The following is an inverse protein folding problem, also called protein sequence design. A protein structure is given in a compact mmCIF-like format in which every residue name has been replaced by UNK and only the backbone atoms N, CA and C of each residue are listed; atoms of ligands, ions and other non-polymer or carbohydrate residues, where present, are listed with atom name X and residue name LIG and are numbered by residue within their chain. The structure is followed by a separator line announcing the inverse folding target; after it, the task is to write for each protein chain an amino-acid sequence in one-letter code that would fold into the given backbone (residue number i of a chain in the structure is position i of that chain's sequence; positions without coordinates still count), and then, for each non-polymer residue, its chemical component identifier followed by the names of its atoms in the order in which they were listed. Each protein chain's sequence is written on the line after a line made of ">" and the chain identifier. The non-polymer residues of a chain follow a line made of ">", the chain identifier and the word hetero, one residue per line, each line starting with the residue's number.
data_IF_609769545511
#
_entry.id   IF_609769545511
#
_cell.length_a   1.000
_cell.length_b   1.000
_cell.length_c   1.000
_cell.angle_alpha   90.00
_cell.angle_beta   90.00
_cell.angle_gamma   90.00
#
_symmetry.space_group_name_H-M   'P 1'
#
loop_
_entity.id
_entity.type
_entity.pdbx_description
1 polymer ?
#
# COMPACT_ATOMS: atom_id res chain seq x y z
N UNK A 1 24.82 3.95 -52.06
CA UNK A 1 23.78 4.65 -51.06
C UNK A 1 23.99 4.62 -50.20
N UNK A 2 23.75 5.88 -49.39
CA UNK A 2 24.06 6.14 -47.97
C UNK A 2 22.94 5.81 -47.01
N UNK A 3 23.49 5.30 -45.98
CA UNK A 3 21.97 4.59 -45.11
C UNK A 3 22.55 6.14 -44.42
N UNK A 4 21.11 6.81 -44.06
CA UNK A 4 21.14 7.83 -43.20
C UNK A 4 20.75 7.41 -41.54
N UNK A 5 22.03 7.45 -40.78
CA UNK A 5 21.34 7.13 -39.49
C UNK A 5 20.70 7.66 -38.70
N UNK A 6 19.74 7.45 -38.01
CA UNK A 6 19.24 8.08 -37.04
C UNK A 6 19.39 8.86 -36.23
N UNK A 7 19.42 9.59 -35.62
CA UNK A 7 19.59 10.40 -34.71
C UNK A 7 18.67 9.87 -33.33
N UNK A 8 19.27 10.15 -32.21
CA UNK A 8 18.55 9.54 -30.89
C UNK A 8 17.98 10.39 -30.81
N UNK A 9 16.75 10.17 -30.42
CA UNK A 9 15.66 11.11 -29.85
C UNK A 9 15.79 11.48 -28.54
N UNK A 10 16.61 12.28 -28.18
CA UNK A 10 16.96 13.10 -26.73
C UNK A 10 15.11 12.88 -25.57
N UNK A 11 15.10 12.58 -24.90
CA UNK A 11 14.37 12.29 -24.01
C UNK A 11 13.90 13.69 -23.15
N UNK A 12 13.38 14.43 -23.01
CA UNK A 12 13.49 15.82 -22.22
C UNK A 12 13.55 15.04 -20.74
N UNK A 13 14.43 15.74 -19.93
CA UNK A 13 15.53 15.99 -19.28
C UNK A 13 14.82 17.09 -18.07
N UNK A 14 13.07 16.89 -17.47
CA UNK A 14 12.48 18.22 -17.23
C UNK A 14 12.23 17.01 -15.74
N UNK A 15 13.09 17.16 -14.77
CA UNK A 15 12.72 16.67 -13.34
C UNK A 15 12.11 18.31 -12.63
N UNK A 16 10.85 17.99 -12.68
CA UNK A 16 9.59 18.69 -12.12
C UNK A 16 10.56 19.54 -11.11
N UNK A 17 10.17 21.14 -11.14
CA UNK A 17 11.06 22.04 -10.14
C UNK A 17 10.62 21.39 -8.76
N UNK A 18 11.67 21.48 -8.14
CA UNK A 18 11.64 21.58 -6.25
C UNK A 18 10.34 22.08 -5.67
N UNK A 19 9.89 21.05 -4.95
CA UNK A 19 8.71 21.36 -4.38
C UNK A 19 8.82 22.73 -3.85
N UNK A 20 7.77 23.96 -3.53
CA UNK A 20 8.46 24.94 -3.05
C UNK A 20 8.65 24.54 -1.38
N UNK A 21 9.43 25.39 -0.75
CA UNK A 21 10.04 25.19 0.67
C UNK A 21 9.07 24.82 1.35
N UNK A 22 8.25 23.87 1.85
CA UNK A 22 7.23 22.71 2.16
C UNK A 22 6.94 23.43 3.76
N UNK A 23 5.74 23.65 3.45
CA UNK A 23 4.72 24.05 5.11
C UNK A 23 4.80 22.87 5.55
N UNK A 24 4.81 22.75 7.09
CA UNK A 24 4.46 21.41 7.63
C UNK A 24 3.23 20.65 6.80
N UNK A 25 3.30 19.18 6.85
CA UNK A 25 1.93 18.38 6.42
C UNK A 25 1.43 17.63 7.61
N UNK A 26 0.17 17.05 7.43
CA UNK A 26 -0.41 16.74 8.27
C UNK A 26 -0.68 15.46 7.62
N UNK A 27 -0.62 14.27 8.09
CA UNK A 27 -1.27 12.98 7.61
C UNK A 27 -1.97 12.72 8.74
N UNK A 28 -2.68 12.09 8.03
CA UNK A 28 -4.03 10.93 9.04
C UNK A 28 -4.16 9.54 8.24
N UNK A 29 -4.03 8.98 9.25
CA UNK A 29 -4.16 7.17 8.54
C UNK A 29 -5.57 7.02 9.52
N UNK A 30 -6.48 6.72 9.13
CA UNK A 30 -8.06 6.53 9.47
C UNK A 30 -8.39 4.69 9.04
N UNK A 31 -8.05 4.03 10.16
CA UNK A 31 -8.24 2.97 10.39
C UNK A 31 -9.57 2.51 11.27
N UNK A 32 -10.16 1.25 10.96
CA UNK A 32 -11.04 1.25 11.16
C UNK A 32 -11.29 0.77 13.18
N UNK A 33 -10.79 0.81 13.68
CA UNK A 33 -10.55 0.70 15.10
C UNK A 33 -9.29 1.69 15.54
N UNK A 34 -8.64 2.02 15.06
CA UNK A 34 -7.32 3.22 15.11
C UNK A 34 -7.22 4.00 14.33
N UNK A 35 -7.42 5.64 14.23
CA UNK A 35 -6.60 6.55 13.74
C UNK A 35 -5.58 7.21 14.12
N UNK A 36 -4.52 7.68 13.54
CA UNK A 36 -3.20 8.18 13.66
C UNK A 36 -2.94 9.44 12.73
N UNK A 37 -2.51 10.29 13.89
CA UNK A 37 -2.11 11.72 12.89
C UNK A 37 -1.03 12.02 13.40
N UNK A 38 -0.05 12.76 12.44
CA UNK A 38 1.11 13.18 12.76
C UNK A 38 1.47 14.55 11.70
N UNK A 39 2.35 15.27 12.29
CA UNK A 39 2.97 16.46 11.33
C UNK A 39 4.28 16.28 10.67
N UNK A 40 4.53 16.09 9.79
CA UNK A 40 6.19 15.97 8.93
C UNK A 40 6.28 17.80 9.03
N UNK A 41 8.09 18.17 9.19
CA UNK A 41 8.20 19.64 9.12
C UNK A 41 8.68 19.48 7.48
N UNK A 42 9.28 21.05 7.22
CA UNK A 42 9.53 20.85 5.51
C UNK A 42 10.32 19.75 5.22
N UNK A 43 11.25 19.23 5.94
CA UNK A 43 12.17 18.39 5.28
C UNK A 43 12.00 16.63 5.73
N UNK A 44 10.62 16.49 6.26
CA UNK A 44 9.93 15.69 6.41
C UNK A 44 9.96 14.73 7.26
N UNK A 45 10.78 15.12 8.45
CA UNK A 45 11.03 14.67 9.74
C UNK A 45 9.84 14.69 10.55
N UNK A 46 9.07 13.83 11.49
CA UNK A 46 8.34 13.55 12.24
C UNK A 46 8.68 14.94 13.45
N UNK A 47 7.42 15.70 13.51
CA UNK A 47 7.44 16.38 14.55
C UNK A 47 6.11 16.70 15.71
N UNK A 48 5.06 15.44 15.41
CA UNK A 48 4.07 15.42 16.36
C UNK A 48 3.35 14.28 15.86
N UNK A 49 3.20 13.07 16.90
CA UNK A 49 2.63 12.00 16.84
C UNK A 49 1.10 12.09 17.69
N UNK A 50 0.00 11.83 17.32
CA UNK A 50 -0.90 11.11 17.87
C UNK A 50 -1.97 10.30 17.79
N UNK A 51 -2.18 9.02 18.24
CA UNK A 51 -2.88 7.75 18.03
C UNK A 51 -4.18 8.15 18.70
N UNK A 52 -5.40 7.65 18.47
CA UNK A 52 -7.07 7.68 19.64
C UNK A 52 -7.52 6.40 18.57
N UNK A 53 -8.50 5.82 19.73
CA UNK A 53 -9.40 4.86 19.19
C UNK A 53 -10.55 5.60 18.01
N UNK A 54 -10.77 4.99 16.91
CA UNK A 54 -11.55 4.89 16.10
C UNK A 54 -12.83 5.33 16.33
N UNK A 55 -13.92 6.20 16.62
CA UNK A 55 -15.35 5.96 16.98
C UNK A 55 -16.12 5.89 16.20
N UNK A 56 -15.77 4.30 15.75
CA UNK A 56 -16.72 3.70 14.62
C UNK A 56 -18.13 3.37 15.04
N UNK A 57 -18.31 2.81 16.42
CA UNK A 57 -19.48 2.49 16.64
C UNK A 57 -20.55 3.50 16.85
N UNK A 58 -19.89 4.93 17.07
CA UNK A 58 -20.61 6.61 17.56
C UNK A 58 -21.27 6.84 15.70
N UNK A 59 -20.67 5.99 14.99
CA UNK A 59 -21.21 6.56 13.55
C UNK A 59 -20.19 7.31 13.02
N UNK A 60 -20.85 7.93 11.68
CA UNK A 60 -20.05 9.15 10.68
C UNK A 60 -19.84 10.28 11.27
N UNK A 61 -20.60 11.06 11.96
CA UNK A 61 -20.52 12.33 12.41
C UNK A 61 -19.49 12.17 13.80
N UNK A 62 -19.22 11.01 14.59
CA UNK A 62 -18.19 10.93 15.60
C UNK A 62 -16.96 10.67 15.03
N UNK A 63 -16.51 9.94 14.11
CA UNK A 63 -15.50 9.92 13.16
C UNK A 63 -14.90 11.55 12.47
N UNK A 64 -16.18 12.00 11.96
CA UNK A 64 -15.75 13.38 11.74
C UNK A 64 -15.51 14.30 12.68
N UNK A 65 -15.53 14.36 13.28
CA UNK A 65 -15.59 15.43 14.76
C UNK A 65 -14.28 14.74 15.12
N UNK A 66 -13.97 13.46 15.20
CA UNK A 66 -12.67 12.88 16.14
C UNK A 66 -11.31 13.57 14.82
N UNK A 67 -11.75 13.18 13.72
CA UNK A 67 -10.36 14.01 12.56
C UNK A 67 -10.49 15.10 12.81
N UNK A 68 -11.08 15.97 13.04
CA UNK A 68 -11.65 17.42 13.39
C UNK A 68 -10.45 17.64 14.64
N UNK A 69 -10.36 17.29 14.84
CA UNK A 69 -10.09 17.26 16.67
C UNK A 69 -8.10 16.98 16.61
N UNK A 70 -8.01 16.27 15.96
CA UNK A 70 -6.74 15.62 15.49
C UNK A 70 -5.76 16.89 14.91
N UNK A 71 -6.84 17.13 13.81
CA UNK A 71 -6.22 18.42 12.99
C UNK A 71 -5.88 19.73 13.50
N UNK A 72 -7.02 19.76 14.62
CA UNK A 72 -6.98 21.32 15.73
C UNK A 72 -5.83 20.73 16.54
N UNK A 73 -5.28 19.57 17.08
CA UNK A 73 -4.29 19.07 18.03
C UNK A 73 -3.07 19.23 16.99
N UNK A 74 -2.97 18.78 15.95
CA UNK A 74 -2.16 18.88 15.44
C UNK A 74 -1.43 20.48 14.79
N UNK A 75 -2.72 21.31 14.45
CA UNK A 75 -2.37 22.75 14.48
C UNK A 75 -1.68 23.56 15.54
N UNK A 76 -1.77 22.74 16.79
CA UNK A 76 -2.09 23.60 17.99
C UNK A 76 -0.10 23.06 18.05
N UNK A 77 -0.08 21.97 18.09
CA UNK A 77 1.25 21.38 18.64
C UNK A 77 2.57 22.22 17.23
N UNK A 78 2.01 22.15 16.24
CA UNK A 78 3.34 22.35 15.02
C UNK A 78 3.59 24.14 15.51
N UNK A 79 2.32 24.60 15.79
CA UNK A 79 2.35 26.45 16.26
C UNK A 79 2.00 27.14 15.33
N UNK A 80 1.73 26.45 13.50
CA UNK A 80 1.37 27.32 11.82
C UNK A 80 -0.11 26.59 11.97
N UNK A 81 -0.67 27.01 11.02
CA UNK A 81 -1.60 26.53 10.16
C UNK A 81 -0.81 24.90 9.18
N UNK A 82 -1.66 24.41 8.75
CA UNK A 82 -1.15 23.59 7.94
C UNK A 82 -0.98 23.77 7.11
N UNK A 83 -0.37 23.25 6.18
CA UNK A 83 -0.19 23.73 4.44
C UNK A 83 -0.99 23.18 3.63
N UNK A 84 -0.89 21.80 4.25
CA UNK A 84 -1.71 20.24 3.84
C UNK A 84 -2.21 19.43 4.54
N UNK A 85 -3.22 19.00 4.19
CA UNK A 85 -4.07 17.67 4.82
C UNK A 85 -3.82 16.28 3.82
N UNK A 86 -3.35 15.64 4.53
CA UNK A 86 -4.01 14.19 3.75
C UNK A 86 -4.45 12.94 4.94
N UNK A 87 -5.10 12.20 3.82
CA UNK A 87 -6.02 10.87 4.67
C UNK A 87 -5.64 9.68 3.87
N UNK A 88 -5.13 8.88 4.33
CA UNK A 88 -5.41 7.97 4.52
C UNK A 88 -6.34 6.94 4.77
N UNK A 89 -7.23 5.98 3.97
CA UNK A 89 -8.75 5.59 4.80
C UNK A 89 -8.83 4.50 4.27
N UNK A 90 -9.98 3.53 4.73
CA UNK A 90 -9.62 2.20 4.52
C UNK A 90 -10.93 2.75 2.82
N UNK A 91 -10.83 1.63 2.17
CA UNK A 91 -11.73 2.30 0.55
C UNK A 91 -11.01 3.07 0.11
N UNK A 92 -12.47 3.57 -0.64
CA UNK A 92 -11.58 4.52 -1.66
C UNK A 92 -12.90 5.06 -2.37
N UNK A 93 -12.77 6.38 -3.55
CA UNK A 93 -14.11 7.46 -3.40
C UNK A 93 -14.27 6.82 -4.83
N UNK A 94 -15.87 7.03 -4.55
CA UNK A 94 -16.43 6.77 -6.41
C UNK A 94 -16.24 8.13 -7.09
N UNK A 95 -16.61 8.20 -8.51
CA UNK A 95 -16.60 9.11 -9.19
C UNK A 95 -17.52 10.42 -8.75
N UNK A 96 -18.33 10.37 -7.93
CA UNK A 96 -19.10 11.38 -7.56
C UNK A 96 -18.69 11.53 -5.99
N UNK A 97 -17.61 11.52 -5.39
CA UNK A 97 -17.04 11.42 -4.54
C UNK A 97 -17.00 10.81 -2.89
N UNK A 98 -17.55 9.57 -3.27
CA UNK A 98 -18.60 8.83 -2.24
C UNK A 98 -18.06 8.03 -1.85
N UNK A 99 -17.60 7.63 -0.25
CA UNK A 99 -16.53 6.49 -0.13
C UNK A 99 -17.55 5.40 -0.31
N UNK A 100 -16.64 4.45 -0.87
CA UNK A 100 -16.36 2.62 -1.06
C UNK A 100 -16.00 1.80 -0.71
N UNK A 101 -16.10 0.45 -0.76
CA UNK A 101 -14.84 -0.88 -0.05
C UNK A 101 -15.04 0.12 1.16
N UNK A 102 -15.35 0.54 2.33
CA UNK A 102 -14.27 0.65 3.14
C UNK A 102 -14.95 -0.36 4.69
N UNK A 103 -13.97 -1.13 5.06
CA UNK A 103 -14.27 -1.82 6.30
C UNK A 103 -15.02 -1.38 7.33
N UNK A 104 -15.01 0.08 7.68
CA UNK A 104 -15.98 0.93 8.57
C UNK A 104 -17.35 1.16 7.85
N UNK A 105 -17.85 0.22 8.04
CA UNK A 105 -19.47 0.29 7.32
C UNK A 105 -20.07 1.78 7.75
N UNK A 106 -19.69 2.36 8.53
CA UNK A 106 -20.16 4.16 8.21
C UNK A 106 -19.81 4.94 7.75
N UNK A 107 -18.82 4.93 6.87
CA UNK A 107 -17.99 5.60 5.59
C UNK A 107 -18.68 5.26 4.45
N UNK A 108 -19.44 3.99 4.21
CA UNK A 108 -19.75 3.66 2.61
C UNK A 108 -21.32 4.46 2.71
N UNK A 109 -20.82 4.99 1.39
CA UNK A 109 -21.88 6.22 0.50
C UNK A 109 -21.87 7.73 0.92
N UNK A 110 -20.72 8.09 2.40
CA UNK A 110 -20.87 9.22 2.31
C UNK A 110 -19.38 10.20 1.73
N UNK A 111 -19.95 11.33 2.32
CA UNK A 111 -18.79 12.29 1.11
C UNK A 111 -17.86 12.91 1.97
N UNK A 112 -17.06 11.82 3.04
CA UNK A 112 -16.04 12.13 3.72
C UNK A 112 -15.01 13.14 3.69
N UNK A 113 -14.45 13.55 1.57
CA UNK A 113 -13.84 14.58 1.73
C UNK A 113 -14.31 15.75 2.13
N UNK A 114 -15.76 16.22 0.82
CA UNK A 114 -16.95 17.42 0.57
C UNK A 114 -17.09 17.59 2.60
N UNK A 115 -17.34 16.94 2.97
CA UNK A 115 -17.62 17.24 4.97
C UNK A 115 -16.48 17.68 5.04
N UNK A 116 -14.94 16.76 5.37
CA UNK A 116 -13.72 17.25 5.62
C UNK A 116 -13.46 19.09 5.38
N UNK A 117 -13.51 18.89 3.78
CA UNK A 117 -13.42 20.32 3.70
C UNK A 117 -14.02 21.25 3.60
N UNK A 118 -15.73 21.16 4.13
CA UNK A 118 -16.82 21.85 4.54
C UNK A 118 -15.98 22.39 6.33
N UNK A 119 -15.77 21.10 7.16
CA UNK A 119 -15.18 21.53 8.37
C UNK A 119 -13.67 21.89 8.90
N UNK A 120 -13.41 22.26 7.98
CA UNK A 120 -11.46 22.27 8.28
C UNK A 120 -11.34 23.62 7.22
N UNK A 121 -12.38 24.42 6.61
CA UNK A 121 -12.49 25.05 6.08
C UNK A 121 -11.28 25.17 4.75
N UNK A 122 -10.72 24.04 4.35
CA UNK A 122 -9.06 23.80 3.77
C UNK A 122 -9.45 22.93 2.47
N UNK A 123 -8.30 23.03 2.27
CA UNK A 123 -8.09 21.89 1.18
C UNK A 123 -7.61 20.60 1.76
N UNK A 124 -8.36 19.09 1.61
CA UNK A 124 -8.15 18.13 2.14
C UNK A 124 -8.23 17.13 0.76
N UNK A 125 -6.59 16.13 0.89
CA UNK A 125 -6.46 15.24 -0.42
C UNK A 125 -6.69 13.75 0.52
N UNK A 126 -7.44 12.71 0.12
CA UNK A 126 -7.75 11.43 0.64
C UNK A 126 -7.30 10.08 -0.83
N UNK A 127 -6.70 9.26 -0.09
CA UNK A 127 -6.67 7.87 -0.76
C UNK A 127 -6.41 6.51 0.23
N UNK A 128 -6.47 5.42 -0.19
CA UNK A 128 -6.36 4.15 0.39
C UNK A 128 -5.40 4.26 1.11
N UNK A 129 -5.06 3.26 2.26
CA UNK A 129 -3.79 3.20 2.84
C UNK A 129 -3.22 2.31 2.31
N UNK A 130 -2.78 1.67 1.12
CA UNK A 130 -1.93 0.74 0.34
C UNK A 130 -1.30 1.51 -0.50
N UNK A 131 -2.20 2.80 -1.26
CA UNK A 131 -1.44 3.91 -1.99
C UNK A 131 -0.40 4.89 -1.09
N UNK A 132 -1.18 5.26 0.30
CA UNK A 132 -0.36 6.02 1.47
C UNK A 132 1.09 5.15 1.48
N UNK A 133 0.70 3.83 1.51
CA UNK A 133 1.96 3.02 2.08
C UNK A 133 2.91 3.06 0.40
N UNK A 134 2.85 3.44 -0.34
CA UNK A 134 3.46 3.41 -2.00
C UNK A 134 3.63 4.71 -2.33
N UNK A 135 3.33 6.01 -1.71
CA UNK A 135 3.42 7.17 -1.67
C UNK A 135 4.71 7.15 -1.12
N UNK A 136 4.49 6.82 0.33
CA UNK A 136 5.66 7.10 1.42
C UNK A 136 7.06 6.22 0.85
N UNK A 137 6.56 5.13 0.90
CA UNK A 137 8.11 4.64 0.33
C UNK A 137 8.84 5.26 -1.40
N UNK A 138 7.81 5.33 -2.07
CA UNK A 138 8.13 6.23 -2.95
C UNK A 138 8.60 7.46 -2.81
N UNK A 139 8.48 8.06 -1.78
CA UNK A 139 9.19 9.23 -1.29
C UNK A 139 10.05 9.89 -0.68
N UNK A 140 10.14 9.11 0.47
CA UNK A 140 11.26 9.03 1.25
C UNK A 140 11.82 7.92 2.30
N UNK A 141 11.25 6.43 1.65
CA UNK A 141 11.58 5.22 1.98
C UNK A 141 12.18 4.42 1.41
N UNK A 142 12.10 2.80 1.07
CA UNK A 142 12.60 1.88 0.48
C UNK A 142 12.62 2.34 -0.97
N UNK A 143 11.40 2.64 -2.03
CA UNK A 143 12.06 3.12 -3.17
C UNK A 143 12.22 4.09 -3.43
N UNK A 144 12.72 5.04 -2.54
CA UNK A 144 13.23 6.38 -2.92
C UNK A 144 14.45 6.36 -3.98
N UNK A 145 13.68 7.65 -5.22
CA UNK A 145 14.93 7.57 -6.34
C UNK A 145 13.89 6.92 -7.59
N UNK A 146 13.11 5.77 -7.60
CA UNK A 146 12.47 4.82 -8.28
C UNK A 146 11.68 5.41 -9.06
N UNK A 147 11.80 5.03 -9.92
CA UNK A 147 10.59 5.73 -11.21
C UNK A 147 8.94 4.86 -10.83
N UNK A 148 8.79 3.57 -10.96
CA UNK A 148 8.03 2.99 -10.59
C UNK A 148 8.12 1.76 -9.12
N UNK A 149 7.16 2.28 -8.46
CA UNK A 149 7.53 1.36 -6.68
C UNK A 149 5.93 0.85 -6.89
N UNK A 150 6.25 -0.31 -6.47
CA UNK A 150 4.34 -1.18 -6.08
C UNK A 150 4.92 -1.75 -4.72
N UNK A 151 3.71 -1.66 -3.37
CA UNK A 151 3.85 -1.67 -2.35
C UNK A 151 2.55 -2.12 -2.18
N UNK A 152 2.95 -3.63 -1.28
CA UNK A 152 2.07 -4.45 -1.40
C UNK A 152 1.76 -4.64 0.12
N UNK A 153 0.60 -4.86 1.01
CA UNK A 153 -0.03 -4.79 2.34
C UNK A 153 0.09 -5.93 2.48
N UNK A 154 0.70 -6.56 3.40
CA UNK A 154 0.77 -8.05 3.42
C UNK A 154 0.51 -8.36 5.22
N UNK A 155 -1.06 -8.71 5.66
CA UNK A 155 -1.51 -8.35 6.60
C UNK A 155 -2.94 -9.26 6.95
N UNK A 156 -3.96 -8.75 7.39
CA UNK A 156 -5.14 -9.03 7.89
C UNK A 156 -5.89 -9.44 6.17
N UNK A 157 -6.03 -8.71 5.36
CA UNK A 157 -6.33 -8.74 4.22
C UNK A 157 -4.79 -8.46 3.37
N UNK A 158 -4.86 -8.34 1.98
CA UNK A 158 -4.12 -8.39 0.87
C UNK A 158 -4.37 -7.32 -0.39
N UNK A 159 -3.71 -5.89 -0.01
CA UNK A 159 -3.63 -5.01 -0.89
C UNK A 159 -1.83 -4.22 -1.61
N UNK A 160 -2.26 -3.03 -2.43
CA UNK A 160 -1.21 -2.32 -2.97
C UNK A 160 -1.36 -1.17 -3.58
N UNK A 161 -0.53 -0.17 -3.51
CA UNK A 161 -0.39 0.79 -3.84
C UNK A 161 0.84 0.95 -4.85
N UNK A 162 0.53 1.47 -6.03
CA UNK A 162 1.66 2.37 -6.88
C UNK A 162 1.47 3.23 -7.05
N UNK A 163 2.73 3.73 -6.80
CA UNK A 163 3.68 5.24 -7.73
C UNK A 163 4.43 5.10 -8.13
N UNK A 164 4.28 6.07 -9.29
CA UNK A 164 4.60 6.19 -10.93
C UNK A 164 5.17 7.96 -10.49
N UNK A 165 6.74 7.83 -10.59
CA UNK A 165 7.58 9.21 -10.69
C UNK A 165 6.96 10.24 -9.00
N UNK A 166 7.01 9.29 -8.33
CA UNK A 166 6.44 9.78 -7.40
C UNK A 166 4.95 10.26 -6.64
N UNK A 167 4.16 9.79 -7.41
CA UNK A 167 3.14 10.07 -7.63
C UNK A 167 1.99 8.45 -7.60
N UNK A 168 0.97 8.67 -6.42
CA UNK A 168 0.15 7.35 -6.87
C UNK A 168 -0.97 7.81 -7.48
N UNK A 169 -0.83 6.26 -8.40
CA UNK A 169 -1.69 5.79 -9.64
C UNK A 169 -2.96 4.96 -9.10
N UNK A 170 -4.20 6.01 -9.12
CA UNK A 170 -5.21 5.82 -8.78
C UNK A 170 -6.08 5.31 -9.98
N UNK A 171 -5.70 5.70 -11.37
CA UNK A 171 -6.80 4.95 -12.34
C UNK A 171 -8.32 6.08 -12.42
N UNK A 172 -9.06 5.55 -13.39
CA UNK A 172 -10.43 6.16 -13.51
C UNK A 172 -11.44 5.27 -12.57
N UNK A 173 -11.48 4.34 -12.00
CA UNK A 173 -12.10 3.39 -11.30
C UNK A 173 -11.62 3.46 -9.72
N UNK A 174 -10.88 4.08 -9.73
CA UNK A 174 -10.17 4.13 -8.29
C UNK A 174 -9.61 2.94 -7.60
N UNK A 175 -9.62 1.91 -8.71
CA UNK A 175 -8.73 0.50 -8.31
C UNK A 175 -7.84 0.13 -8.72
N UNK A 176 -6.63 1.17 -8.98
CA UNK A 176 -5.19 0.63 -9.33
C UNK A 176 -4.80 -0.17 -8.15
N UNK A 177 -3.95 -0.97 -8.28
CA UNK A 177 -3.47 -1.99 -6.79
C UNK A 177 -4.27 -2.72 -6.08
N UNK A 178 -5.91 -2.86 -6.66
CA UNK A 178 -6.15 -4.29 -6.41
C UNK A 178 -6.08 -5.52 -6.59
N UNK A 179 -4.86 -5.31 -6.55
CA UNK A 179 -4.08 -6.72 -6.98
C UNK A 179 -4.69 -8.27 -6.46
N UNK A 180 -4.92 -8.05 -5.00
CA UNK A 180 -5.09 -9.14 -4.32
C UNK A 180 -6.38 -9.52 -4.34
N UNK A 181 -7.51 -8.91 -5.48
CA UNK A 181 -9.06 -9.84 -5.85
C UNK A 181 -8.07 -10.18 -7.09
N UNK A 182 -6.80 -10.55 -7.92
CA UNK A 182 -7.23 -10.83 -8.73
C UNK A 182 -6.92 -12.86 -8.55
N UNK A 183 -7.13 -13.75 -9.53
CA UNK A 183 -6.84 -14.97 -9.25
C UNK A 183 -5.29 -15.00 -9.19
N UNK A 184 -4.98 -16.34 -8.37
CA UNK A 184 -3.19 -16.42 -8.31
C UNK A 184 -2.88 -16.91 -9.55
N UNK A 185 -2.40 -16.49 -10.40
CA UNK A 185 -1.44 -16.58 -11.52
C UNK A 185 -0.60 -17.81 -11.29
N UNK A 186 -0.59 -18.69 -13.02
CA UNK A 186 -0.18 -19.85 -12.76
C UNK A 186 -0.60 -21.05 -11.97
N UNK A 187 -1.25 -21.07 -11.32
CA UNK A 187 -2.16 -21.76 -10.49
C UNK A 187 -2.18 -23.27 -10.98
N UNK A 188 -1.34 -24.25 -10.00
CA UNK A 188 -1.57 -25.79 -10.66
C UNK A 188 -3.36 -25.90 -10.73
N UNK A 189 -3.17 -27.22 -11.03
CA UNK A 189 -4.68 -27.37 -10.96
C UNK A 189 -5.59 -27.82 -9.62
N UNK A 190 -4.49 -28.35 -8.58
CA UNK A 190 -5.06 -28.53 -7.09
C UNK A 190 -4.51 -27.64 -6.64
N UNK A 191 -4.63 -26.20 -6.83
CA UNK A 191 -4.92 -25.37 -5.96
C UNK A 191 -5.71 -25.36 -5.37
N UNK A 192 -5.86 -25.02 -3.93
CA UNK A 192 -7.00 -24.60 -3.31
C UNK A 192 -7.55 -22.78 -3.93
N UNK A 193 -9.09 -23.17 -4.49
CA UNK A 193 -9.59 -21.78 -4.76
C UNK A 193 -10.86 -20.92 -3.58
N UNK A 194 -10.36 -20.63 -2.52
CA UNK A 194 -11.35 -20.44 -0.94
C UNK A 194 -11.93 -19.22 -1.73
N UNK A 195 -13.35 -18.81 -1.45
CA UNK A 195 -14.26 -17.96 -1.50
C UNK A 195 -13.86 -16.97 -0.90
N UNK A 196 -14.00 -15.42 -1.87
CA UNK A 196 -13.17 -14.12 -1.15
C UNK A 196 -14.86 -13.68 -1.14
N UNK A 197 -14.63 -12.34 -0.44
CA UNK A 197 -15.82 -11.75 -0.10
C UNK A 197 -16.37 -10.35 -1.14
N UNK A 198 -15.12 -10.31 -2.21
CA UNK A 198 -15.16 -9.77 -3.01
C UNK A 198 -16.48 -10.49 -4.62
N UNK A 199 -17.10 -11.56 -4.06
CA UNK A 199 -17.71 -12.59 -4.98
C UNK A 199 -17.00 -13.40 -5.73
N UNK A 200 -15.42 -13.48 -5.51
CA UNK A 200 -14.60 -14.62 -6.37
C UNK A 200 -14.35 -15.61 -6.10
N UNK A 201 -13.47 -16.56 -6.65
CA UNK A 201 -12.77 -17.69 -5.81
C UNK A 201 -11.16 -17.86 -5.97
N UNK A 202 -10.56 -18.09 -5.48
CA UNK A 202 -9.07 -18.16 -5.56
C UNK A 202 -8.40 -16.60 -5.73
N UNK A 203 -8.93 -16.02 -5.20
CA UNK A 203 -7.95 -13.90 -5.22
C UNK A 203 -6.61 -14.88 -4.24
N UNK A 204 -5.76 -14.25 -5.07
CA UNK A 204 -4.33 -13.83 -4.46
C UNK A 204 -4.78 -13.73 -2.59
N UNK A 205 -4.84 -12.94 -2.21
CA UNK A 205 -5.51 -12.25 -0.89
C UNK A 205 -5.98 -13.73 -0.08
N UNK A 206 -6.95 -14.52 -0.90
CA UNK A 206 -7.30 -15.86 0.13
C UNK A 206 -6.48 -17.17 0.19
N UNK A 207 -5.18 -16.04 0.00
CA UNK A 207 -4.27 -17.49 -0.32
C UNK A 207 -2.53 -16.63 0.31
N UNK A 208 -2.26 -15.69 0.49
CA UNK A 208 -1.16 -15.15 0.84
C UNK A 208 -1.12 -13.92 2.41
N UNK A 209 -2.64 -13.39 2.42
CA UNK A 209 -2.83 -13.33 3.68
C UNK A 209 -2.74 -13.54 5.06
N UNK A 210 -2.53 -13.46 6.11
CA UNK A 210 -1.90 -14.02 7.59
C UNK A 210 -3.60 -14.93 7.38
N UNK A 211 -4.52 -14.70 7.84
CA UNK A 211 -5.95 -15.68 7.90
C UNK A 211 -5.81 -16.46 6.23
N UNK A 212 -5.27 -16.46 5.14
CA UNK A 212 -5.09 -17.19 3.98
C UNK A 212 -3.96 -18.50 4.35
N UNK A 213 -2.29 -18.05 4.65
CA UNK A 213 -1.95 -19.01 5.63
C UNK A 213 -2.34 -20.12 6.84
N UNK A 214 -2.88 -19.15 7.76
CA UNK A 214 -3.90 -19.65 8.49
C UNK A 214 -4.32 -21.31 8.26
N UNK A 215 -5.41 -20.65 7.04
CA UNK A 215 -6.77 -21.87 6.17
C UNK A 215 -5.60 -22.97 5.61
N UNK A 216 -4.95 -22.53 5.08
CA UNK A 216 -3.65 -23.51 4.25
C UNK A 216 -3.13 -24.34 5.11
N UNK A 217 -2.65 -24.06 6.36
CA UNK A 217 -1.80 -24.49 7.12
C UNK A 217 -2.90 -25.66 7.79
N UNK A 218 -4.01 -25.35 8.01
CA UNK A 218 -5.55 -25.88 8.29
C UNK A 218 -5.77 -27.41 7.27
N UNK A 219 -5.82 -26.85 6.72
CA UNK A 219 -6.91 -27.78 5.21
C UNK A 219 -5.47 -29.15 5.23
N UNK A 220 -4.39 -28.54 5.13
CA UNK A 220 -3.17 -29.85 4.50
C UNK A 220 -2.98 -30.44 6.02
N UNK A 221 -2.25 -29.81 7.08
CA UNK A 221 -1.56 -30.46 8.46
C UNK A 221 -2.94 -30.43 9.72
N UNK A 222 -3.70 -29.87 9.43
CA UNK A 222 -4.54 -29.83 10.93
C UNK A 222 -4.62 -28.47 11.56
N UNK A 223 -5.02 -28.63 13.08
CA UNK A 223 -4.72 -27.65 13.73
C UNK A 223 -4.98 -26.09 13.58
N UNK A 224 -5.25 -25.23 14.56
CA UNK A 224 -5.56 -23.88 14.11
C UNK A 224 -4.30 -22.70 14.93
N UNK A 225 -3.56 -22.60 13.69
CA UNK A 225 -2.09 -21.53 14.10
C UNK A 225 -2.48 -20.32 13.51
N UNK A 226 -2.45 -19.06 13.71
CA UNK A 226 -1.77 -17.84 13.15
C UNK A 226 -0.54 -17.86 12.31
N UNK A 227 -0.81 -17.21 11.29
CA UNK A 227 -0.02 -16.94 10.66
C UNK A 227 1.87 -16.48 11.47
N UNK A 228 1.88 -15.63 12.55
CA UNK A 228 2.94 -15.32 12.86
C UNK A 228 3.49 -17.12 14.12
N UNK A 229 2.48 -17.47 14.72
CA UNK A 229 2.93 -19.10 15.11
C UNK A 229 3.18 -19.58 13.75
N UNK A 230 2.63 -19.64 12.92
CA UNK A 230 2.97 -21.09 11.93
C UNK A 230 4.71 -19.99 11.29
N UNK A 231 4.59 -19.06 11.17
CA UNK A 231 6.40 -18.58 11.19
C UNK A 231 7.20 -18.76 12.64
N UNK A 232 6.65 -18.87 13.52
CA UNK A 232 7.01 -18.84 14.73
C UNK A 232 8.11 -20.98 14.52
N UNK A 233 7.19 -21.47 14.60
CA UNK A 233 7.25 -22.71 14.65
C UNK A 233 8.08 -23.25 13.30
N UNK A 234 8.38 -22.94 12.04
CA UNK A 234 8.91 -23.02 10.95
C UNK A 234 10.51 -22.96 11.05
N UNK A 235 11.07 -22.26 12.08
CA UNK A 235 11.65 -21.55 12.58
C UNK A 235 12.28 -21.96 13.40
N UNK A 236 11.48 -22.77 14.16
CA UNK A 236 12.13 -23.51 15.41
C UNK A 236 12.11 -25.04 15.13
N UNK A 237 11.86 -25.44 14.06
CA UNK A 237 12.25 -26.46 12.58
C UNK A 237 10.64 -27.62 12.97
N UNK A 238 9.88 -26.54 12.88
CA UNK A 238 8.41 -27.67 12.58
C UNK A 238 8.20 -27.91 10.92
N UNK A 239 8.39 -28.93 10.59
CA UNK A 239 8.16 -29.31 9.37
C UNK A 239 7.25 -28.99 8.49
N UNK A 240 5.98 -29.26 8.78
CA UNK A 240 4.85 -28.82 8.52
C UNK A 240 4.36 -27.36 8.48
N UNK A 241 4.78 -26.46 9.31
CA UNK A 241 4.75 -25.43 9.05
C UNK A 241 5.88 -24.88 8.10
N UNK A 242 6.85 -25.11 7.97
CA UNK A 242 7.83 -24.95 7.00
C UNK A 242 7.60 -25.21 5.75
N UNK A 243 6.62 -26.29 5.49
CA UNK A 243 6.15 -26.56 4.01
C UNK A 243 4.64 -25.11 3.75
N UNK A 244 4.11 -24.93 4.67
CA UNK A 244 3.31 -24.08 4.71
C UNK A 244 3.99 -22.68 4.11
N UNK A 245 5.03 -22.25 4.97
CA UNK A 245 5.52 -21.23 4.61
C UNK A 245 6.23 -21.45 3.03
N UNK A 246 6.67 -22.30 2.69
CA UNK A 246 7.30 -22.67 1.18
C UNK A 246 6.12 -22.50 0.23
N UNK A 247 5.03 -22.82 0.48
CA UNK A 247 3.49 -22.99 -0.67
C UNK A 247 3.73 -21.50 -0.41
N UNK A 248 3.48 -20.97 0.55
CA UNK A 248 3.12 -19.47 1.03
C UNK A 248 4.11 -18.33 0.03
N UNK A 249 5.33 -18.45 -0.09
CA UNK A 249 6.52 -18.23 -0.54
C UNK A 249 6.33 -17.61 -2.06
N UNK A 250 5.99 -19.42 -2.56
CA UNK A 250 5.46 -19.80 -3.97
C UNK A 250 4.58 -19.09 -4.32
N UNK A 251 3.59 -18.46 -3.68
CA UNK A 251 2.15 -18.01 -4.17
C UNK A 251 2.80 -16.31 -4.32
N UNK A 252 3.00 -15.71 -3.36
CA UNK A 252 3.64 -14.57 -3.45
C UNK A 252 4.78 -14.13 -4.25
N UNK A 253 5.43 -15.10 -4.83
CA UNK A 253 6.54 -14.82 -6.13
C UNK A 253 6.00 -15.05 -7.42
N UNK A 254 4.76 -15.92 -7.37
CA UNK A 254 3.60 -16.14 -8.68
C UNK A 254 3.17 -14.30 -9.00
N UNK A 255 2.25 -13.97 -7.88
CA UNK A 255 1.53 -12.82 -7.43
C UNK A 255 2.68 -11.80 -8.00
N UNK A 256 4.18 -11.61 -7.24
CA UNK A 256 4.71 -10.90 -7.63
C UNK A 256 5.51 -10.47 -9.56
N UNK A 257 5.16 -11.79 -9.76
CA UNK A 257 5.70 -12.17 -11.20
C UNK A 257 5.01 -11.37 -12.16
N UNK A 258 3.37 -11.61 -11.63
CA UNK A 258 2.65 -11.28 -12.65
C UNK A 258 2.71 -9.62 -12.53
N UNK A 259 2.98 -9.23 -11.43
CA UNK A 259 3.40 -7.48 -11.23
C UNK A 259 4.27 -6.81 -11.93
N UNK A 260 5.31 -7.71 -12.04
CA UNK A 260 6.99 -7.33 -12.98
C UNK A 260 6.58 -7.34 -14.22
N UNK A 261 5.56 -8.45 -14.50
CA UNK A 261 5.23 -8.45 -16.12
C UNK A 261 4.00 -7.69 -16.37
N UNK A 262 3.25 -7.02 -15.95
CA UNK A 262 2.61 -5.48 -16.26
C UNK A 262 3.19 -4.25 -15.92
N UNK A 263 4.39 -4.24 -15.03
CA UNK A 263 4.44 -2.88 -14.76
C UNK A 263 5.47 -2.62 -14.61
N UNK A 264 6.63 -3.53 -14.67
CA UNK A 264 8.07 -3.04 -14.49
C UNK A 264 8.75 -2.70 -13.23
N UNK A 265 8.41 -2.91 -12.25
CA UNK A 265 8.47 -1.84 -11.02
C UNK A 265 10.55 -1.88 -10.48
N UNK A 266 11.18 -0.80 -10.21
CA UNK A 266 12.42 -0.87 -9.96
C UNK A 266 12.15 -1.55 -8.60
N UNK A 267 10.94 -1.31 -7.76
CA UNK A 267 11.40 -1.69 -6.50
C UNK A 267 9.91 -2.05 -6.52
N UNK A 268 9.77 -3.42 -5.26
CA UNK A 268 8.27 -3.88 -4.82
C UNK A 268 8.60 -3.55 -3.28
N UNK A 269 7.87 -2.74 -2.33
CA UNK A 269 7.92 -2.88 -1.08
C UNK A 269 6.86 -3.73 -0.35
N UNK A 270 7.34 -4.56 0.68
CA UNK A 270 6.34 -5.44 1.40
C UNK A 270 6.29 -4.26 2.58
N UNK A 271 5.00 -3.81 3.21
CA UNK A 271 4.34 -3.73 4.43
C UNK A 271 3.40 -4.78 5.06
N UNK A 272 2.88 -4.03 5.98
CA UNK A 272 1.95 -5.02 6.85
C UNK A 272 2.39 -6.04 7.95
N UNK A 273 2.20 -7.01 8.83
CA UNK A 273 2.85 -7.50 9.41
C UNK A 273 3.57 -8.63 9.25
N UNK A 274 3.08 -9.22 8.17
CA UNK A 274 4.11 -10.50 6.93
C UNK A 274 5.24 -9.93 6.61
N UNK A 275 5.66 -8.26 5.94
CA UNK A 275 6.41 -8.29 5.84
C UNK A 275 7.93 -8.35 6.89
N UNK A 276 7.81 -8.72 8.08
CA UNK A 276 8.52 -9.25 9.22
C UNK A 276 9.47 -10.38 8.77
N UNK A 277 8.89 -11.60 7.91
CA UNK A 277 9.64 -12.76 7.42
C UNK A 277 10.41 -12.23 6.61
N UNK A 278 11.70 -12.30 7.51
CA UNK A 278 13.13 -11.64 6.55
C UNK A 278 13.35 -12.71 5.64
N UNK A 279 13.05 -14.01 5.55
CA UNK A 279 13.64 -15.00 4.84
C UNK A 279 12.66 -14.78 2.88
N UNK A 280 11.69 -14.23 3.60
CA UNK A 280 11.01 -13.57 2.11
C UNK A 280 11.77 -12.46 0.78
N UNK A 281 12.35 -11.99 1.72
CA UNK A 281 13.31 -11.28 0.74
C UNK A 281 14.31 -11.56 0.16
N UNK A 282 15.15 -13.13 0.30
CA UNK A 282 15.85 -13.69 -0.67
C UNK A 282 15.40 -14.86 -1.13
N UNK A 283 14.45 -15.59 -0.56
CA UNK A 283 13.33 -16.84 -1.24
C UNK A 283 12.45 -16.08 -2.39
N UNK A 284 11.86 -15.48 -2.14
CA UNK A 284 10.62 -15.25 -3.43
C UNK A 284 11.34 -14.29 -4.40
N UNK A 285 12.42 -13.64 -4.77
CA UNK A 285 12.86 -12.93 -5.77
C UNK A 285 13.67 -13.92 -6.80
N UNK A 286 14.20 -15.43 -5.92
CA UNK A 286 15.06 -16.48 -6.39
C UNK A 286 13.56 -17.35 -7.36
N UNK A 287 12.54 -17.56 -6.59
CA UNK A 287 11.35 -17.97 -6.99
C UNK A 287 10.81 -17.14 -8.32
N UNK A 288 10.37 -16.25 -8.43
CA UNK A 288 9.73 -15.51 -9.09
C UNK A 288 10.43 -15.15 -10.81
N UNK A 289 11.75 -15.63 -10.84
CA UNK A 289 12.23 -15.89 -11.70
C UNK A 289 11.84 -16.65 -12.94
N UNK A 290 11.21 -17.91 -12.27
CA UNK A 290 10.52 -19.04 -13.32
C UNK A 290 9.31 -18.42 -13.85
N UNK A 291 8.99 -17.29 -13.49
CA UNK A 291 7.49 -16.98 -13.74
C UNK A 291 7.90 -15.55 -14.80
N UNK A 292 8.56 -14.87 -14.42
CA UNK A 292 8.95 -13.12 -15.17
C UNK A 292 9.10 -13.80 -17.08
N UNK A 293 8.76 -13.20 -17.78
CA UNK A 293 8.95 -13.33 -19.21
C UNK A 293 10.18 -12.59 -19.50
N UNK A 294 11.20 -13.57 -19.67
CA UNK A 294 12.53 -12.97 -20.12
C UNK A 294 12.85 -12.97 -21.59
N UNK A 295 11.88 -13.24 -22.25
CA UNK A 295 11.95 -13.19 -23.53
C UNK A 295 12.76 -14.28 -24.42
N UNK A 296 12.59 -15.90 -23.61
CA UNK A 296 13.63 -16.21 -23.87
C UNK A 296 14.99 -16.16 -23.92
N UNK A 297 15.29 -15.07 -23.36
CA UNK A 297 17.20 -14.69 -22.55
C UNK A 297 16.97 -14.71 -21.11
N UNK A 298 18.08 -15.36 -20.67
CA UNK A 298 17.92 -15.46 -19.07
C UNK A 298 18.66 -14.04 -18.32
N UNK A 299 17.87 -13.55 -18.38
CA UNK A 299 18.34 -12.13 -17.77
C UNK A 299 17.86 -12.00 -16.59
N UNK A 300 18.79 -11.76 -15.42
CA UNK A 300 18.07 -12.07 -13.80
C UNK A 300 17.01 -10.48 -14.24
N UNK A 301 16.00 -10.85 -13.27
CA UNK A 301 15.17 -9.53 -12.82
C UNK A 301 15.68 -9.07 -12.17
N UNK A 302 15.58 -7.23 -12.80
CA UNK A 302 16.16 -6.23 -11.62
C UNK A 302 15.31 -5.82 -10.54
N UNK A 303 13.93 -5.96 -10.82
CA UNK A 303 13.04 -5.56 -9.31
C UNK A 303 13.83 -6.29 -8.10
N UNK A 304 13.88 -5.57 -7.46
CA UNK A 304 14.47 -4.75 -5.91
C UNK A 304 12.94 -5.77 -5.32
N UNK A 305 13.04 -6.61 -4.01
CA UNK A 305 12.18 -7.02 -3.03
C UNK A 305 12.56 -6.07 -1.79
N UNK A 306 12.09 -5.27 -1.18
CA UNK A 306 12.66 -4.05 0.11
C UNK A 306 11.20 -4.18 1.22
N UNK A 307 11.43 -4.64 2.84
CA UNK A 307 10.66 -4.70 3.10
C UNK A 307 10.31 -2.66 3.59
N UNK A 308 9.41 -2.14 4.01
CA UNK A 308 8.87 -1.60 4.10
C UNK A 308 9.76 0.07 5.26
N UNK A 309 10.27 0.68 4.50
CA UNK A 309 11.21 1.65 5.71
C UNK A 309 10.91 2.42 6.85
N UNK A 310 9.72 2.96 6.95
CA UNK A 310 8.93 3.49 7.81
C UNK A 310 8.11 2.43 8.50
N UNK A 311 8.05 1.44 8.41
CA UNK A 311 6.93 -0.24 8.63
C UNK A 311 5.38 0.57 9.02
N UNK A 312 4.94 0.80 10.94
CA UNK A 312 3.88 1.12 10.99
C UNK A 312 2.94 2.39 10.36
N UNK A 313 4.07 3.07 10.09
CA UNK A 313 4.24 4.79 9.89
C UNK A 313 4.24 5.03 8.85
N UNK A 314 4.61 4.09 7.57
CA UNK A 314 4.21 4.12 6.23
C UNK A 314 2.99 5.02 5.78
N UNK A 315 1.93 4.28 6.27
CA UNK A 315 0.44 4.69 5.41
C UNK A 315 0.47 6.48 6.16
N UNK A 316 0.22 6.46 7.84
CA UNK A 316 0.52 7.91 8.04
C UNK A 316 1.23 9.22 7.26
N UNK A 317 2.87 8.40 6.87
CA UNK A 317 3.52 9.34 6.52
C UNK A 317 3.24 9.36 5.12
N UNK A 318 2.67 8.78 4.10
CA UNK A 318 1.97 8.98 2.99
C UNK A 318 0.92 9.62 2.91
N UNK A 319 -0.01 9.58 3.95
CA UNK A 319 -1.24 10.34 4.42
C UNK A 319 -0.17 12.28 4.01
N UNK A 320 0.70 12.13 4.74
CA UNK A 320 0.82 13.82 4.31
C UNK A 320 1.92 14.04 3.85
N UNK A 321 2.56 13.05 2.73
CA UNK A 321 2.93 13.59 1.72
C UNK A 321 2.07 13.59 0.44
N UNK A 322 1.11 12.96 0.92
CA UNK A 322 -0.68 13.04 -0.34
C UNK A 322 -1.42 14.36 -0.53
N UNK A 323 -1.36 14.75 1.22
CA UNK A 323 -1.80 16.55 1.03
C UNK A 323 -0.58 17.58 0.12
N UNK A 324 0.59 17.14 0.31
CA UNK A 324 1.74 18.10 -0.19
C UNK A 324 1.53 18.21 -1.43
N UNK A 325 1.28 17.09 -2.27
CA UNK A 325 1.23 16.42 -3.49
C UNK A 325 0.01 17.49 -4.16
N UNK A 326 -1.41 17.54 -3.49
CA UNK A 326 -2.25 18.10 -3.96
C UNK A 326 -2.39 19.71 -3.75
N UNK A 327 -1.65 20.36 -2.91
CA UNK A 327 -1.71 21.51 -2.63
C UNK A 327 -0.97 22.29 -3.51
N UNK A 328 -0.43 21.71 -5.14
CA UNK A 328 0.49 22.51 -5.87
C UNK A 328 0.14 22.42 -7.35
N UNK A 329 -1.26 21.57 -7.29
CA UNK A 329 -1.73 21.72 -9.19
C UNK A 329 -3.17 21.68 -9.60
N UNK A 330 -3.45 23.22 -9.95
CA UNK A 330 -4.63 23.18 -10.82
C UNK A 330 -4.91 21.73 -11.42
N UNK A 331 -6.29 21.38 -11.57
CA UNK A 331 -6.78 20.48 -11.46
C UNK A 331 -7.22 20.09 -13.41
#
# INVERSE_FOLDING_TARGET
>A
MGGAGAAPVALPAALPAALPAALPAIGIDLGGTKTEAIVLDAAGAEVWRRRIDTPSAQGYGAILAALAGLVAQACSAAGVAPASIGIGSPGTLTAAGLMKNANTQSLNGRPLLADLQALLGQPVAITNDANCLALSEATDGAGRGAAVVFAAILGTGTGAGIAVHGRVLTGPNGLAGEWGHNPLPWAPADEARPACYCGQLGCIETLISGPGIAADHQRRHGGALTALQIASAAGAGDADCADTLARWQQRLARGLASVINLLDPEVIVLGGGLSRMTETYQVVPALWQRWVFSGGQRDAVRTRLLPAQHGDSSGVRGAAWLGRSSGGLPR
#
